data_IF_653880306125
#
_entry.id   IF_653880306125
#
_cell.length_a   1.000
_cell.length_b   1.000
_cell.length_c   1.000
_cell.angle_alpha   90.00
_cell.angle_beta   90.00
_cell.angle_gamma   90.00
#
_symmetry.space_group_name_H-M   'P 1'
#
loop_
_entity.id
_entity.type
_entity.pdbx_description
1 polymer ?
#
# COMPACT_ATOMS: atom_id res chain seq x y z
N UNK A 1 -30.01 -7.23 2.67
CA UNK A 1 -29.36 -6.38 1.79
C UNK A 1 -29.11 -7.10 0.30
N UNK A 2 -29.48 -6.62 -0.84
CA UNK A 2 -28.58 -7.39 -2.45
C UNK A 2 -27.38 -6.54 -1.99
N UNK A 3 -26.25 -7.94 -2.58
CA UNK A 3 -25.44 -7.84 -2.37
C UNK A 3 -24.31 -6.82 -3.11
N UNK A 4 -23.46 -6.52 -2.78
CA UNK A 4 -22.49 -5.34 -3.42
C UNK A 4 -21.96 -6.23 -5.04
N UNK A 5 -22.38 -5.42 -6.28
CA UNK A 5 -21.80 -6.61 -7.24
C UNK A 5 -20.43 -6.43 -7.15
N UNK A 6 -19.91 -6.26 -6.42
CA UNK A 6 -17.64 -5.62 -6.09
C UNK A 6 -18.42 -6.79 -5.05
N UNK A 7 -16.97 -8.24 -5.28
CA UNK A 7 -16.42 -8.85 -4.16
C UNK A 7 -15.31 -8.44 -3.54
N UNK A 8 -14.86 -8.69 -2.23
CA UNK A 8 -14.12 -8.21 -1.79
C UNK A 8 -12.57 -8.84 -2.56
N UNK A 9 -11.52 -7.95 -2.38
CA UNK A 9 -10.00 -8.19 -3.25
C UNK A 9 -8.85 -8.39 -1.77
N UNK A 10 -8.27 -9.37 -1.87
CA UNK A 10 -6.92 -9.44 -1.36
C UNK A 10 -5.43 -9.22 -2.31
N UNK A 11 -4.76 -8.04 -1.96
CA UNK A 11 -3.61 -7.96 -2.45
C UNK A 11 -2.53 -7.76 -1.30
N UNK A 12 -1.62 -9.41 -1.94
CA UNK A 12 -0.53 -9.38 -1.41
C UNK A 12 0.56 -9.21 -2.07
N UNK A 13 1.47 -8.49 -1.35
CA UNK A 13 2.66 -7.54 -1.82
C UNK A 13 4.08 -7.95 -0.74
N UNK A 14 4.93 -8.07 -1.70
CA UNK A 14 6.35 -7.82 -0.51
C UNK A 14 6.88 -6.36 -0.57
N UNK A 15 6.83 -5.74 0.44
CA UNK A 15 7.39 -4.16 0.32
C UNK A 15 9.22 -4.24 0.65
N UNK A 16 9.79 -3.52 0.20
CA UNK A 16 11.48 -3.11 -0.29
C UNK A 16 11.68 -1.46 0.24
N UNK A 17 12.05 -1.01 0.91
CA UNK A 17 12.52 -0.14 1.07
C UNK A 17 13.90 0.25 1.30
N UNK A 18 14.07 1.25 0.68
CA UNK A 18 15.43 1.73 0.47
C UNK A 18 15.79 2.92 0.73
N UNK A 19 16.66 3.61 1.63
CA UNK A 19 16.91 5.14 2.18
C UNK A 19 18.21 5.04 0.96
N UNK A 20 18.12 6.41 -0.01
CA UNK A 20 19.86 6.76 -0.59
C UNK A 20 20.97 7.83 0.42
N UNK A 21 22.03 7.01 0.49
CA UNK A 21 23.04 7.21 0.88
C UNK A 21 23.22 8.91 0.72
N UNK A 22 23.38 9.74 1.88
CA UNK A 22 23.90 10.67 2.06
C UNK A 22 22.79 11.91 1.34
N UNK A 23 21.62 11.33 0.96
CA UNK A 23 20.48 12.80 0.60
C UNK A 23 19.55 11.73 1.49
N UNK A 24 18.68 13.35 1.62
CA UNK A 24 16.76 13.24 2.16
C UNK A 24 15.81 12.97 1.29
N UNK A 25 16.21 11.17 0.74
CA UNK A 25 15.54 10.54 -0.43
C UNK A 25 15.35 9.11 0.04
N UNK A 26 14.34 8.11 -0.19
CA UNK A 26 14.05 6.59 -0.26
C UNK A 26 13.18 6.29 -1.27
N UNK A 27 13.25 5.09 -1.03
CA UNK A 27 12.34 4.31 -2.52
C UNK A 27 11.34 3.31 -1.48
N UNK A 28 10.24 3.34 -2.10
CA UNK A 28 9.46 2.24 -1.40
C UNK A 28 9.10 1.31 -2.97
N UNK A 29 9.19 -0.08 -3.04
CA UNK A 29 9.08 -0.76 -3.81
C UNK A 29 7.94 -2.03 -3.74
N UNK A 30 7.08 -1.69 -3.89
CA UNK A 30 5.67 -3.45 -3.50
C UNK A 30 5.60 -4.01 -4.87
N UNK A 31 6.21 -5.41 -4.72
CA UNK A 31 5.92 -6.39 -5.65
C UNK A 31 5.12 -7.24 -5.42
N UNK A 32 4.32 -7.37 -6.28
CA UNK A 32 3.02 -8.52 -6.40
C UNK A 32 3.04 -10.40 -5.71
N UNK A 33 2.51 -10.11 -4.37
CA UNK A 33 2.60 -12.05 -4.57
C UNK A 33 1.57 -12.57 -5.13
N UNK A 34 1.49 -13.48 -5.24
CA UNK A 34 -0.21 -14.00 -6.17
C UNK A 34 0.13 -15.25 -5.71
N UNK A 35 0.77 -16.29 -5.11
CA UNK A 35 0.57 -17.41 -4.27
C UNK A 35 0.72 -17.38 -2.57
N UNK A 36 -0.62 -16.85 -2.63
CA UNK A 36 -0.90 -16.54 -0.52
C UNK A 36 -1.38 -17.65 -0.26
N UNK A 37 -2.39 -19.00 -1.04
CA UNK A 37 -2.54 -20.04 -0.33
C UNK A 37 -1.69 -20.96 -0.27
N UNK A 38 -0.34 -21.16 -0.05
CA UNK A 38 0.62 -22.10 0.14
C UNK A 38 1.51 -21.07 1.37
N UNK A 39 1.02 -20.08 1.80
CA UNK A 39 1.67 -18.87 2.71
C UNK A 39 0.58 -18.89 4.01
N UNK A 40 1.20 -18.87 4.96
CA UNK A 40 0.83 -17.74 6.72
C UNK A 40 -0.31 -17.31 6.15
N UNK A 41 -0.66 -16.41 5.05
CA UNK A 41 -1.06 -15.65 4.78
C UNK A 41 -2.74 -16.56 4.29
N UNK A 42 -2.75 -17.89 3.46
CA UNK A 42 -3.63 -18.65 3.55
C UNK A 42 -4.61 -18.20 4.05
N UNK A 43 -4.90 -17.64 5.39
CA UNK A 43 -6.02 -17.35 5.74
C UNK A 43 -6.52 -16.34 5.53
N UNK A 44 -6.51 -15.47 4.68
CA UNK A 44 -6.55 -14.16 4.35
C UNK A 44 -7.36 -14.58 2.94
N UNK A 45 -7.15 -15.41 2.16
CA UNK A 45 -7.84 -16.12 1.01
C UNK A 45 -8.35 -17.26 0.66
N UNK A 46 -9.01 -17.96 2.20
CA UNK A 46 -9.74 -19.10 2.49
C UNK A 46 -11.21 -18.59 2.61
N UNK A 47 -11.78 -17.26 2.17
CA UNK A 47 -13.44 -17.24 2.08
C UNK A 47 -13.46 -17.17 0.82
N UNK A 48 -14.72 -18.35 0.97
CA UNK A 48 -15.17 -18.06 -0.45
C UNK A 48 -15.47 -16.90 -1.51
N UNK A 49 -15.22 -16.52 -2.28
CA UNK A 49 -15.56 -15.30 -3.20
C UNK A 49 -14.57 -13.64 -3.04
N UNK A 50 -13.26 -13.97 -2.37
CA UNK A 50 -12.57 -13.04 -2.16
C UNK A 50 -11.61 -13.35 -3.61
N UNK A 51 -11.58 -11.83 -4.81
CA UNK A 51 -10.71 -12.47 -5.91
C UNK A 51 -9.27 -11.94 -5.36
N UNK A 52 -8.20 -12.61 -5.44
CA UNK A 52 -6.97 -12.12 -5.34
C UNK A 52 -6.41 -11.47 -6.31
N UNK A 53 -6.24 -10.16 -6.28
CA UNK A 53 -5.94 -9.12 -6.75
C UNK A 53 -4.08 -8.95 -7.04
N UNK A 54 -3.42 -8.39 -8.06
CA UNK A 54 -2.44 -7.81 -8.35
C UNK A 54 -2.19 -5.96 -8.01
N UNK A 55 -1.14 -6.29 -7.40
CA UNK A 55 -0.99 -4.42 -6.97
C UNK A 55 0.44 -4.26 -7.03
N UNK A 56 1.38 -3.40 -7.86
CA UNK A 56 2.77 -3.17 -7.52
C UNK A 56 2.63 -1.66 -7.64
N UNK A 57 3.72 -0.95 -6.85
CA UNK A 57 3.69 0.35 -6.90
C UNK A 57 5.11 0.63 -6.91
N UNK A 58 6.52 1.54 -7.38
CA UNK A 58 7.10 2.13 -7.07
C UNK A 58 7.16 3.65 -6.86
N UNK A 59 7.33 4.00 -5.58
CA UNK A 59 7.33 5.30 -4.39
C UNK A 59 8.91 5.82 -4.29
N UNK A 60 9.16 6.99 -4.89
CA UNK A 60 10.02 8.07 -4.68
C UNK A 60 9.50 8.98 -3.39
N UNK A 61 9.98 9.13 -2.42
CA UNK A 61 10.00 10.00 -1.55
C UNK A 61 10.99 10.93 -1.12
N UNK A 62 11.22 12.34 -1.35
CA UNK A 62 12.13 13.13 -1.38
C UNK A 62 12.02 14.61 -0.73
N UNK A 63 13.09 15.08 0.16
CA UNK A 63 12.78 16.23 0.44
C UNK A 63 13.16 17.50 -0.55
N UNK A 64 12.44 18.64 -0.87
CA UNK A 64 12.77 19.31 -1.97
C UNK A 64 14.18 20.05 -1.36
N UNK A 65 14.59 21.05 -2.10
CA UNK A 65 15.21 22.05 -1.93
C UNK A 65 14.94 23.23 -0.90
N UNK A 66 13.13 23.72 -1.25
CA UNK A 66 12.77 24.29 -0.52
C UNK A 66 11.94 23.80 1.20
N UNK A 67 12.47 22.85 1.13
CA UNK A 67 12.37 21.78 2.84
C UNK A 67 10.86 21.13 2.35
N UNK A 68 10.09 20.62 1.10
CA UNK A 68 9.03 20.41 1.34
C UNK A 68 9.19 18.54 0.74
N UNK A 69 7.86 18.34 1.11
CA UNK A 69 8.34 16.05 0.77
C UNK A 69 7.60 16.15 -0.25
N UNK A 70 8.24 16.11 -1.78
CA UNK A 70 7.88 15.31 -2.71
C UNK A 70 7.40 14.10 -2.68
N UNK A 71 6.14 13.45 -3.35
CA UNK A 71 6.24 12.03 -3.37
C UNK A 71 6.10 11.95 -4.54
N UNK A 72 6.71 10.97 -5.78
CA UNK A 72 6.33 10.25 -6.95
C UNK A 72 5.76 9.25 -6.84
N UNK A 73 5.13 8.59 -7.34
CA UNK A 73 4.02 7.04 -6.86
C UNK A 73 3.88 6.88 -8.59
N UNK A 74 4.52 5.55 -9.27
CA UNK A 74 4.13 4.74 -10.04
C UNK A 74 3.35 3.48 -9.37
N UNK A 75 1.83 3.75 -9.95
CA UNK A 75 1.09 2.09 -9.57
C UNK A 75 0.30 1.60 -10.58
N UNK A 76 0.29 0.53 -10.52
CA UNK A 76 -0.42 -0.49 -11.35
C UNK A 76 -1.14 -1.65 -10.47
N UNK A 77 -2.55 -1.91 -11.18
CA UNK A 77 -3.25 -3.04 -10.39
C UNK A 77 -4.04 -3.82 -11.13
N UNK A 78 -4.23 -5.03 -11.10
CA UNK A 78 -4.68 -5.88 -12.30
C UNK A 78 -5.86 -6.25 -10.44
N UNK A 79 -7.38 -5.86 -10.50
CA UNK A 79 -8.49 -6.25 -9.77
C UNK A 79 -8.49 -7.88 -9.94
N UNK A 80 -8.39 -8.32 -11.31
CA UNK A 80 -9.23 -9.47 -11.71
C UNK A 80 -10.67 -9.77 -11.80
N UNK A 81 -11.03 -9.45 -12.50
CA UNK A 81 -12.88 -9.57 -12.77
C UNK A 81 -13.73 -8.47 -13.93
N UNK A 82 -14.72 -9.02 -14.13
CA UNK A 82 -15.01 -8.16 -15.60
C UNK A 82 -15.02 -6.54 -15.59
N UNK A 83 -14.20 -5.41 -14.60
CA UNK A 83 -14.41 -3.94 -14.29
C UNK A 83 -13.14 -3.66 -15.85
N UNK A 84 -13.56 -2.67 -16.22
CA UNK A 84 -13.28 -2.31 -17.43
C UNK A 84 -12.25 -1.65 -17.07
N UNK A 85 -10.79 -1.77 -17.38
CA UNK A 85 -9.71 -1.21 -17.22
C UNK A 85 -9.31 0.31 -16.60
N UNK A 86 -10.08 1.13 -17.63
CA UNK A 86 -10.37 2.95 -17.30
C UNK A 86 -11.42 3.20 -16.23
N UNK A 87 -11.97 2.14 -15.49
CA UNK A 87 -12.20 2.28 -14.39
C UNK A 87 -11.58 2.32 -13.06
N UNK A 88 -10.82 1.08 -13.57
CA UNK A 88 -9.30 0.77 -12.69
C UNK A 88 -8.26 1.62 -12.36
N UNK A 89 -8.07 2.26 -13.77
CA UNK A 89 -7.42 3.07 -14.19
C UNK A 89 -7.33 4.73 -12.76
N UNK A 90 -8.61 4.86 -12.92
CA UNK A 90 -8.74 6.47 -12.55
C UNK A 90 -9.08 6.07 -11.18
N UNK A 91 -10.30 5.07 -10.90
CA UNK A 91 -10.51 5.09 -9.41
C UNK A 91 -8.94 5.11 -8.90
N UNK A 92 -7.70 3.89 -9.41
CA UNK A 92 -6.80 3.98 -8.13
C UNK A 92 -6.15 5.69 -8.25
N UNK A 93 -6.00 6.44 -9.25
CA UNK A 93 -5.30 7.30 -9.32
C UNK A 93 -5.70 8.54 -7.98
N UNK A 94 -6.82 8.06 -7.93
CA UNK A 94 -8.00 9.19 -7.08
C UNK A 94 -8.10 8.72 -5.55
N UNK A 95 -8.35 7.84 -5.37
CA UNK A 95 -7.85 6.90 -3.91
C UNK A 95 -6.16 6.79 -3.14
N UNK A 96 -5.05 6.61 -4.22
CA UNK A 96 -3.77 6.84 -4.06
C UNK A 96 -4.08 8.30 -3.40
N UNK A 97 -3.97 9.14 -4.67
CA UNK A 97 -4.14 10.99 -3.73
C UNK A 97 -4.27 11.25 -2.36
N UNK A 98 -5.63 10.61 -2.01
CA UNK A 98 -6.32 11.02 -0.86
C UNK A 98 -5.69 9.95 0.09
N UNK A 99 -4.98 9.08 0.24
CA UNK A 99 -4.06 8.46 1.30
C UNK A 99 -3.48 8.60 1.41
N UNK A 100 -2.34 9.57 0.62
CA UNK A 100 -1.12 10.14 1.10
C UNK A 100 -1.51 11.11 1.31
N UNK A 101 -2.07 12.57 1.67
CA UNK A 101 -2.65 13.04 1.86
C UNK A 101 -2.77 13.04 3.36
N UNK A 102 -3.86 12.05 3.38
CA UNK A 102 -4.39 11.17 4.67
C UNK A 102 -3.36 10.65 5.75
N UNK A 103 -2.03 10.65 5.23
CA UNK A 103 -1.23 9.69 6.00
C UNK A 103 -0.27 10.82 6.12
N UNK A 104 0.16 11.46 5.63
CA UNK A 104 1.31 12.93 5.61
C UNK A 104 0.25 13.77 6.57
N UNK A 105 -1.25 13.89 6.54
CA UNK A 105 -1.79 14.93 7.53
C UNK A 105 -1.90 14.25 9.03
N UNK A 106 -1.69 12.82 9.13
CA UNK A 106 -1.83 12.06 10.32
C UNK A 106 -0.36 12.38 11.00
N UNK A 107 0.71 11.98 10.01
CA UNK A 107 1.82 11.86 10.14
C UNK A 107 1.94 13.35 10.90
N UNK A 108 2.07 14.56 10.57
CA UNK A 108 1.48 16.15 10.88
C UNK A 108 1.12 16.25 12.21
N UNK A 109 -0.16 14.98 12.66
CA UNK A 109 -0.99 15.12 14.20
C UNK A 109 0.07 14.38 14.51
N UNK A 110 0.68 13.58 14.62
CA UNK A 110 1.63 12.94 15.53
C UNK A 110 2.68 13.61 16.05
N UNK A 111 3.01 14.14 15.11
CA UNK A 111 4.54 14.79 15.68
C UNK A 111 3.95 15.95 16.54
N UNK A 112 2.93 16.72 16.35
CA UNK A 112 2.57 17.73 16.79
C UNK A 112 1.99 17.52 18.11
N UNK A 113 1.51 15.89 18.81
CA UNK A 113 1.23 15.37 19.59
C UNK A 113 2.20 14.84 20.49
N UNK A 114 3.72 14.71 19.98
CA UNK A 114 4.84 14.17 20.45
C UNK A 114 4.81 13.18 20.49
N UNK A 115 3.23 12.24 19.86
CA UNK A 115 3.63 10.97 19.89
C UNK A 115 4.33 10.31 18.50
N UNK A 116 5.67 10.16 18.88
CA UNK A 116 6.19 9.22 17.58
C UNK A 116 6.07 8.04 17.76
N UNK A 117 5.64 7.30 16.55
CA UNK A 117 5.11 6.03 16.35
C UNK A 117 5.97 4.91 16.58
N UNK A 118 5.49 4.63 18.06
CA UNK A 118 5.92 3.13 18.30
C UNK A 118 5.82 2.38 17.52
N UNK A 119 6.70 1.41 16.56
CA UNK A 119 6.85 0.24 16.01
C UNK A 119 6.50 -1.00 17.06
N UNK A 120 5.54 -1.53 16.87
CA UNK A 120 5.53 -2.85 17.65
C UNK A 120 5.93 -3.75 16.24
N UNK A 121 6.98 -4.48 16.55
CA UNK A 121 7.16 -5.61 15.34
C UNK A 121 6.39 -6.55 16.44
N UNK A 122 5.57 -7.12 15.81
CA UNK A 122 5.45 -8.40 16.83
C UNK A 122 6.19 -9.72 16.05
N UNK A 123 7.35 -9.93 16.54
CA UNK A 123 7.94 -11.00 17.25
C UNK A 123 7.81 -11.36 18.26
N UNK A 124 6.64 -11.74 19.00
CA UNK A 124 6.14 -12.86 19.76
C UNK A 124 5.31 -14.54 19.16
N UNK A 125 6.07 -14.49 18.32
CA UNK A 125 5.96 -15.87 17.93
C UNK A 125 7.34 -16.53 19.29
N UNK A 126 6.62 -17.61 20.08
CA UNK A 126 6.86 -18.09 21.39
C UNK A 126 7.89 -19.29 20.55
N UNK A 127 8.92 -19.70 21.74
CA UNK A 127 9.75 -20.70 21.85
C UNK A 127 8.79 -21.94 21.45
#
# INVERSE_FOLDING_TARGET
>A
MPGSLLRDRVFGTVMVAAAARGRDEFVVVSVPLRDLQGSDLAGLVKEKGIIIGAYVSVERIRRTELGQIEWLMATASDAKGVLPMWVQTRAVVGVVAKDVELFLSWIADRRDKGEAAEWTSTRDAGQ
#
